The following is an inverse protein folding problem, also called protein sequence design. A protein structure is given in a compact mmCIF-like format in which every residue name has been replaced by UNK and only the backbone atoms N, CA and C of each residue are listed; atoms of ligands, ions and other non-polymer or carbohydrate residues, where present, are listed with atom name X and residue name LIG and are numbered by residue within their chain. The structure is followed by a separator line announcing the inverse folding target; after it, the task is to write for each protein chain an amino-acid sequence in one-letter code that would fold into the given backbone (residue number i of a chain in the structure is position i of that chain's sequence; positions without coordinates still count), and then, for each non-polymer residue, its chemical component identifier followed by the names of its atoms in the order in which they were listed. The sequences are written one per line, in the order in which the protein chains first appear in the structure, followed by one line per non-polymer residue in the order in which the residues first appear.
data_IF_176975795059
#
_entry.id   IF_176975795059
#
_cell.length_a   1.000
_cell.length_b   1.000
_cell.length_c   1.000
_cell.angle_alpha   90.00
_cell.angle_beta   90.00
_cell.angle_gamma   90.00
#
_symmetry.space_group_name_H-M   'P 1'
#
loop_
_entity.id
_entity.type
_entity.pdbx_description
1 polymer ?
#
# COMPACT_ATOMS: atom_id res chain seq x y z
N UNK A 1 28.15 12.24 46.71
CA UNK A 1 27.22 11.24 46.41
C UNK A 1 27.99 10.74 44.90
N UNK A 2 28.02 9.64 44.67
CA UNK A 2 28.83 10.04 43.02
C UNK A 2 28.21 9.19 42.16
N UNK A 3 28.45 9.22 40.88
CA UNK A 3 27.38 8.81 39.50
C UNK A 3 27.63 7.26 39.66
N UNK A 4 28.06 6.28 39.71
CA UNK A 4 28.50 4.72 40.07
C UNK A 4 27.30 4.30 40.40
N UNK A 5 25.97 5.05 40.78
CA UNK A 5 24.90 3.74 41.27
C UNK A 5 23.93 3.77 40.31
N UNK A 6 24.10 4.45 38.77
CA UNK A 6 23.10 5.00 37.61
C UNK A 6 23.80 4.33 36.75
N UNK A 7 24.93 3.31 36.33
CA UNK A 7 25.37 2.53 35.36
C UNK A 7 24.94 1.50 35.20
N UNK A 8 24.55 0.45 36.23
CA UNK A 8 24.30 -0.31 36.38
C UNK A 8 22.88 -1.34 35.69
N UNK A 9 22.99 -0.76 35.03
CA UNK A 9 21.58 -1.03 34.17
C UNK A 9 22.40 -1.09 32.76
N UNK A 10 23.10 -0.99 32.34
CA UNK A 10 23.63 -0.95 30.97
C UNK A 10 24.84 -2.13 30.22
N UNK A 11 24.91 -3.25 31.18
CA UNK A 11 25.83 -4.37 31.55
C UNK A 11 25.22 -5.37 31.41
N UNK A 12 23.79 -5.89 31.31
CA UNK A 12 22.65 -7.42 31.20
C UNK A 12 22.49 -7.67 29.84
N UNK A 13 22.56 -6.74 28.66
CA UNK A 13 22.05 -7.60 27.59
C UNK A 13 23.09 -7.58 25.96
N UNK A 14 24.57 -7.15 26.19
CA UNK A 14 25.18 -7.32 25.57
C UNK A 14 26.42 -8.10 26.24
N UNK A 15 26.37 -9.47 26.44
CA UNK A 15 27.11 -10.40 26.55
C UNK A 15 26.47 -11.51 26.39
N UNK A 16 26.15 -12.25 24.60
CA UNK A 16 25.46 -12.98 24.59
C UNK A 16 26.05 -14.12 23.32
N UNK A 17 27.04 -13.64 22.71
CA UNK A 17 27.61 -14.14 22.05
C UNK A 17 29.78 -14.75 22.35
N UNK A 18 29.98 -15.81 21.40
CA UNK A 18 30.89 -16.48 21.41
C UNK A 18 31.70 -16.69 23.39
N UNK A 19 31.97 -18.22 23.51
CA UNK A 19 32.92 -19.08 23.00
C UNK A 19 32.68 -20.69 23.14
N UNK A 20 32.28 -21.94 23.65
CA UNK A 20 31.91 -22.39 22.34
C UNK A 20 31.45 -23.97 22.51
N UNK A 21 30.80 -24.57 21.74
CA UNK A 21 31.22 -25.93 21.12
C UNK A 21 30.92 -26.66 20.13
N UNK A 22 31.57 -26.37 19.13
CA UNK A 22 31.66 -27.04 17.26
C UNK A 22 30.53 -28.07 17.74
N UNK A 23 29.95 -28.05 15.97
CA UNK A 23 29.08 -29.61 15.40
C UNK A 23 27.55 -28.53 15.70
N UNK A 24 26.55 -28.16 15.07
CA UNK A 24 26.79 -28.98 13.34
C UNK A 24 26.76 -27.28 12.68
N UNK A 25 27.80 -27.27 11.27
CA UNK A 25 27.78 -26.82 10.23
C UNK A 25 26.66 -27.85 9.71
N UNK A 26 25.44 -27.26 9.42
CA UNK A 26 24.80 -28.46 8.76
C UNK A 26 24.36 -27.44 6.90
N UNK A 27 25.54 -28.08 6.22
CA UNK A 27 25.65 -28.44 4.70
C UNK A 27 24.83 -27.16 4.16
N UNK A 28 25.41 -25.85 4.38
CA UNK A 28 24.91 -25.08 3.01
C UNK A 28 25.18 -25.23 1.47
N UNK A 29 24.39 -26.58 1.33
CA UNK A 29 25.27 -27.06 -0.49
C UNK A 29 25.04 -25.97 -1.21
N UNK A 30 26.38 -25.57 -1.35
CA UNK A 30 26.15 -24.36 -2.67
C UNK A 30 26.10 -25.89 -3.66
N UNK A 31 24.54 -25.21 -4.63
CA UNK A 31 24.31 -26.72 -6.09
C UNK A 31 24.61 -25.64 -7.26
N UNK A 32 25.47 -26.54 -7.95
CA UNK A 32 26.41 -25.80 -8.97
C UNK A 32 24.86 -25.89 -10.14
N UNK A 33 24.35 -26.04 -9.62
CA UNK A 33 22.55 -25.80 -10.86
C UNK A 33 21.35 -24.70 -10.44
N UNK A 34 21.55 -24.03 -9.21
CA UNK A 34 21.04 -22.73 -8.92
C UNK A 34 19.64 -23.37 -8.06
N UNK A 35 19.39 -24.35 -8.00
CA UNK A 35 18.33 -25.46 -7.35
C UNK A 35 18.25 -25.56 -6.08
N UNK A 36 18.67 -24.28 -5.08
CA UNK A 36 18.15 -24.39 -3.62
C UNK A 36 17.29 -25.14 -3.21
N UNK A 37 16.87 -25.86 -1.79
CA UNK A 37 16.28 -26.48 -1.29
C UNK A 37 14.92 -26.09 -1.11
N UNK A 38 14.16 -26.28 -1.70
CA UNK A 38 12.53 -25.88 -2.38
C UNK A 38 11.65 -25.67 -0.58
N UNK A 39 12.71 -24.32 -0.30
CA UNK A 39 11.95 -23.62 0.79
C UNK A 39 10.28 -22.41 1.26
N UNK A 40 9.77 -22.91 -0.62
CA UNK A 40 8.45 -21.99 -0.60
C UNK A 40 7.26 -22.75 0.23
N UNK A 41 6.39 -21.74 0.87
CA UNK A 41 5.59 -22.71 1.43
C UNK A 41 3.97 -23.36 0.37
N UNK A 42 4.13 -22.44 -0.68
CA UNK A 42 3.02 -22.53 -1.80
C UNK A 42 3.85 -23.77 -2.63
N UNK A 43 3.32 -24.36 -2.64
CA UNK A 43 3.70 -25.31 -4.03
C UNK A 43 3.00 -25.01 -5.19
N UNK A 44 3.32 -23.90 -5.84
CA UNK A 44 2.95 -23.21 -6.81
C UNK A 44 1.83 -23.80 -8.23
N UNK A 45 1.88 -24.84 -8.31
CA UNK A 45 1.66 -25.73 -9.45
C UNK A 45 -0.17 -26.29 -9.51
N UNK A 46 -1.06 -26.15 -8.82
CA UNK A 46 -1.97 -26.17 -8.59
C UNK A 46 -3.05 -25.10 -9.23
N UNK A 47 -3.92 -26.08 -10.15
CA UNK A 47 -5.38 -24.47 -10.90
C UNK A 47 -6.21 -24.13 -9.32
N UNK A 48 -6.36 -24.69 -8.63
CA UNK A 48 -6.99 -24.30 -7.13
C UNK A 48 -6.51 -24.43 -6.17
N UNK A 49 -5.95 -23.61 -5.32
CA UNK A 49 -5.43 -23.72 -3.88
C UNK A 49 -6.05 -23.46 -2.47
N UNK A 50 -6.79 -23.38 -2.15
CA UNK A 50 -7.22 -22.66 -0.33
C UNK A 50 -6.28 -22.12 0.01
N UNK A 51 -4.68 -22.91 0.29
CA UNK A 51 -4.01 -21.95 0.88
C UNK A 51 -3.25 -20.51 0.19
N UNK A 52 -3.26 -21.14 -1.10
CA UNK A 52 -2.94 -19.64 -2.32
C UNK A 52 -4.16 -18.48 -1.65
N UNK A 53 -5.59 -19.20 -1.31
CA UNK A 53 -6.29 -18.35 -0.95
C UNK A 53 -6.07 -17.22 0.16
N UNK A 54 -5.59 -18.38 1.36
CA UNK A 54 -4.96 -17.98 2.89
C UNK A 54 -3.78 -16.89 2.30
N UNK A 55 -3.06 -17.08 2.04
CA UNK A 55 -1.62 -16.37 1.33
C UNK A 55 -2.23 -15.21 0.89
N UNK A 56 -2.47 -15.01 -0.48
CA UNK A 56 -3.70 -13.66 -1.03
C UNK A 56 -4.14 -12.92 -0.06
N UNK A 57 -5.62 -13.77 0.93
CA UNK A 57 -5.97 -12.91 1.74
C UNK A 57 -5.10 -12.24 2.80
N UNK A 58 -3.90 -12.98 3.42
CA UNK A 58 -2.93 -11.94 4.71
C UNK A 58 -2.20 -11.17 4.03
N UNK A 59 -2.07 -10.87 2.47
CA UNK A 59 -1.14 -10.19 1.23
C UNK A 59 -2.62 -9.39 1.29
N UNK A 60 -3.60 -8.90 0.74
CA UNK A 60 -4.72 -8.03 0.89
C UNK A 60 -4.99 -7.56 2.33
N UNK A 61 -5.22 -8.20 3.16
CA UNK A 61 -5.36 -7.78 4.46
C UNK A 61 -4.23 -6.87 5.12
N UNK A 62 -3.38 -6.47 4.19
CA UNK A 62 -1.82 -6.18 5.15
C UNK A 62 -1.54 -4.86 3.88
N UNK A 63 -2.42 -4.60 2.98
CA UNK A 63 -2.17 -3.66 2.10
C UNK A 63 -1.73 -3.92 0.63
N UNK A 64 -1.66 -5.08 0.00
CA UNK A 64 -0.81 -5.35 -1.14
C UNK A 64 -2.04 -5.32 -2.19
N UNK A 65 -1.57 -4.93 -3.16
CA UNK A 65 -2.35 -5.01 -4.77
C UNK A 65 -2.76 -6.42 -4.91
N UNK A 66 -3.47 -7.21 -4.40
CA UNK A 66 -3.48 -8.62 -4.61
C UNK A 66 -5.19 -9.25 -4.60
N UNK A 67 -5.28 -9.72 -5.59
CA UNK A 67 -7.34 -10.28 -5.67
C UNK A 67 -7.02 -11.34 -5.22
N UNK A 68 -7.95 -12.01 -3.79
CA UNK A 68 -7.75 -13.52 -3.47
C UNK A 68 -8.70 -14.39 -4.29
N UNK A 69 -8.13 -14.76 -5.57
CA UNK A 69 -8.62 -15.92 -6.66
C UNK A 69 -8.08 -17.16 -6.21
N UNK A 70 -7.56 -17.76 -5.42
CA UNK A 70 -6.78 -19.06 -5.29
C UNK A 70 -6.07 -18.94 -6.58
N UNK A 71 -5.51 -18.03 -7.45
CA UNK A 71 -4.92 -18.49 -8.60
C UNK A 71 -3.45 -17.65 -8.19
N UNK A 72 -2.61 -18.34 -8.98
CA UNK A 72 -1.34 -17.30 -8.89
C UNK A 72 -1.10 -16.26 -10.30
N UNK A 73 -1.29 -15.03 -9.73
CA UNK A 73 -1.44 -13.98 -10.82
C UNK A 73 -0.53 -13.06 -10.81
N UNK A 74 0.21 -12.69 -11.43
CA UNK A 74 0.99 -11.50 -11.64
C UNK A 74 0.91 -10.93 -10.45
N UNK A 75 0.03 -10.21 -9.70
CA UNK A 75 -0.90 -9.44 -8.79
C UNK A 75 -0.17 -9.76 -7.32
N UNK A 76 -0.42 -11.69 -7.81
CA UNK A 76 0.04 -12.22 -6.36
C UNK A 76 1.96 -11.88 -6.17
N UNK A 77 2.43 -12.53 -7.14
CA UNK A 77 3.77 -12.25 -7.62
C UNK A 77 4.25 -10.56 -7.38
N UNK A 78 3.84 -9.84 -7.77
CA UNK A 78 4.65 -8.55 -7.57
C UNK A 78 4.33 -8.63 -6.32
N UNK A 79 3.00 -8.68 -5.28
CA UNK A 79 3.12 -8.43 -3.72
C UNK A 79 4.37 -10.06 -3.47
N UNK A 80 4.79 -10.62 -3.37
CA UNK A 80 6.22 -11.27 -2.72
C UNK A 80 6.73 -10.31 -3.37
N UNK A 81 7.35 -9.61 -4.63
CA UNK A 81 8.31 -9.10 -4.75
C UNK A 81 8.46 -7.59 -3.74
N UNK A 82 6.97 -7.13 -3.63
CA UNK A 82 6.89 -5.89 -2.74
C UNK A 82 7.18 -6.64 -1.20
N UNK A 83 6.88 -7.91 -0.77
CA UNK A 83 7.55 -8.07 0.53
C UNK A 83 9.23 -8.42 0.39
N UNK A 84 9.45 -8.97 -0.05
CA UNK A 84 11.09 -9.32 -0.75
C UNK A 84 12.01 -7.86 -0.52
N UNK A 85 11.75 -6.98 -1.09
CA UNK A 85 12.27 -5.85 -1.10
C UNK A 85 12.26 -4.58 0.28
N UNK A 86 10.64 -5.22 0.89
CA UNK A 86 10.37 -4.08 2.47
C UNK A 86 11.69 -5.15 3.30
N UNK A 87 11.48 -6.40 3.12
CA UNK A 87 12.31 -6.87 4.20
C UNK A 87 13.99 -7.17 3.72
N UNK A 88 14.32 -6.45 2.34
CA UNK A 88 15.86 -5.97 1.70
C UNK A 88 16.53 -7.83 1.94
N UNK A 89 15.71 -8.62 1.14
CA UNK A 89 15.75 -10.17 0.73
C UNK A 89 15.93 -10.24 -0.92
N UNK A 90 16.64 -11.06 -1.27
CA UNK A 90 16.46 -11.73 -2.83
C UNK A 90 15.39 -11.73 -3.64
N UNK A 91 15.37 -10.57 -4.42
CA UNK A 91 13.84 -10.44 -5.34
C UNK A 91 13.74 -11.85 -6.14
N UNK A 92 13.06 -12.91 -6.09
CA UNK A 92 12.89 -14.10 -6.54
C UNK A 92 11.35 -14.49 -6.72
N UNK A 93 10.40 -13.71 -6.71
CA UNK A 93 9.07 -13.52 -6.89
C UNK A 93 8.13 -14.85 -6.34
N UNK A 94 9.06 -15.65 -5.25
CA UNK A 94 8.41 -16.73 -4.58
C UNK A 94 8.30 -16.25 -3.09
N UNK A 95 7.35 -17.48 -2.57
CA UNK A 95 7.29 -17.10 -1.14
C UNK A 95 7.99 -18.04 -0.75
N UNK A 96 8.63 -17.53 0.59
CA UNK A 96 9.58 -18.56 1.19
C UNK A 96 9.11 -18.59 3.02
N UNK A 97 9.28 -20.03 3.28
CA UNK A 97 8.73 -19.81 4.95
C UNK A 97 9.37 -18.95 6.05
N UNK A 98 10.68 -18.45 5.68
CA UNK A 98 10.79 -17.87 6.10
C UNK A 98 9.62 -15.88 6.61
N UNK A 99 9.79 -15.39 5.07
CA UNK A 99 8.94 -14.37 4.04
C UNK A 99 7.52 -14.65 5.23
N UNK A 100 6.99 -15.53 4.78
CA UNK A 100 5.36 -15.57 5.04
C UNK A 100 5.43 -15.32 7.16
N UNK A 101 6.44 -16.29 7.80
CA UNK A 101 6.21 -15.94 9.12
C UNK A 101 6.76 -14.38 9.57
N UNK A 102 7.63 -13.77 8.48
CA UNK A 102 7.78 -12.22 8.63
C UNK A 102 6.34 -11.13 8.77
N UNK A 103 6.07 -11.52 7.17
CA UNK A 103 4.85 -10.85 7.38
C UNK A 103 3.21 -11.10 8.11
N UNK A 104 3.10 -12.49 8.67
CA UNK A 104 2.54 -12.76 10.11
C UNK A 104 2.87 -11.85 11.15
N UNK A 105 3.62 -11.98 11.52
CA UNK A 105 4.42 -11.24 12.78
C UNK A 105 3.94 -9.81 12.47
N UNK A 106 3.77 -9.41 11.48
CA UNK A 106 3.33 -7.74 11.25
C UNK A 106 1.43 -7.73 11.31
N UNK A 107 1.09 -7.02 12.41
CA UNK A 107 -0.41 -6.74 12.95
C UNK A 107 -1.15 -6.28 11.24
N UNK A 108 -1.96 -6.65 11.13
CA UNK A 108 -3.00 -6.14 10.14
C UNK A 108 -2.96 -4.63 10.43
N UNK A 109 -3.76 -3.57 9.12
CA UNK A 109 -3.95 -2.44 9.36
C UNK A 109 -5.69 -1.81 10.12
N UNK A 110 -5.93 -1.72 11.10
CA UNK A 110 -7.16 -1.66 12.20
C UNK A 110 -7.99 -0.58 11.88
N UNK A 111 -7.39 0.26 10.53
CA UNK A 111 -8.44 1.05 9.83
C UNK A 111 -8.48 1.24 8.48
N UNK A 112 -9.41 0.84 7.68
CA UNK A 112 -9.04 1.05 6.09
C UNK A 112 -10.31 2.22 5.90
N UNK A 113 -9.79 3.20 4.57
CA UNK A 113 -10.36 3.74 3.66
C UNK A 113 -10.21 3.42 2.42
N UNK A 114 -11.58 3.50 1.78
CA UNK A 114 -11.47 2.78 0.11
C UNK A 114 -12.25 4.64 -0.86
N UNK A 115 -12.33 4.76 -2.32
CA UNK A 115 -12.68 5.59 -3.21
C UNK A 115 -12.90 4.60 -4.08
N UNK A 116 -13.96 4.72 -4.66
CA UNK A 116 -14.84 4.26 -5.81
C UNK A 116 -15.23 5.05 -6.41
N UNK A 117 -14.82 5.20 -7.97
CA UNK A 117 -15.05 6.00 -8.72
C UNK A 117 -15.28 5.48 -10.39
N UNK A 118 -16.29 6.37 -10.96
CA UNK A 118 -16.65 5.87 -12.46
C UNK A 118 -15.95 6.97 -13.64
N UNK A 119 -15.89 6.57 -14.64
CA UNK A 119 -15.34 7.50 -15.91
C UNK A 119 -16.18 8.54 -16.25
N UNK A 120 -17.51 8.75 -15.49
CA UNK A 120 -18.20 10.18 -15.68
C UNK A 120 -18.11 11.49 -14.69
N UNK A 121 -16.90 10.53 -13.90
CA UNK A 121 -17.24 11.34 -12.64
C UNK A 121 -17.69 11.46 -11.34
N UNK A 122 -18.86 10.54 -11.19
CA UNK A 122 -19.08 9.72 -10.02
C UNK A 122 -18.33 9.32 -9.18
N UNK A 123 -18.33 9.18 -7.77
CA UNK A 123 -18.13 8.91 -6.92
C UNK A 123 -18.23 8.37 -5.73
N UNK A 124 -17.58 7.60 -4.61
CA UNK A 124 -17.74 7.47 -3.34
C UNK A 124 -17.04 6.60 -2.92
N UNK A 125 -16.91 6.54 -1.20
CA UNK A 125 -16.16 6.49 -0.45
C UNK A 125 -16.56 5.66 1.05
N UNK A 126 -15.38 5.63 1.52
CA UNK A 126 -15.35 4.65 2.69
C UNK A 126 -14.79 4.83 3.71
N UNK A 127 -14.42 5.86 4.68
CA UNK A 127 -13.25 5.67 6.01
C UNK A 127 -13.60 5.37 7.37
N UNK A 128 -12.31 5.05 7.94
CA UNK A 128 -12.46 3.91 9.20
C UNK A 128 -13.32 2.74 9.34
N UNK A 129 -13.03 1.99 8.16
CA UNK A 129 -13.77 0.99 8.73
C UNK A 129 -12.77 -0.11 9.05
N UNK A 130 -13.41 -1.25 9.97
CA UNK A 130 -12.21 -2.21 10.28
C UNK A 130 -11.98 -3.38 9.55
N UNK A 131 -12.12 -3.27 7.99
CA UNK A 131 -11.77 -4.60 7.45
C UNK A 131 -11.07 -3.80 5.93
N UNK A 132 -10.18 -4.13 4.85
CA UNK A 132 -9.85 -3.44 3.66
C UNK A 132 -11.38 -4.01 2.68
N UNK A 133 -11.95 -5.35 2.91
CA UNK A 133 -13.32 -5.63 1.88
C UNK A 133 -14.49 -5.01 2.31
N UNK A 134 -14.49 -4.37 3.77
CA UNK A 134 -16.18 -3.73 4.20
C UNK A 134 -15.71 -2.20 3.91
N UNK A 135 -14.87 -1.98 3.20
CA UNK A 135 -14.21 -0.30 3.03
C UNK A 135 -14.40 -0.30 1.23
N UNK A 136 -14.08 -1.25 0.82
CA UNK A 136 -13.69 -1.35 -0.78
C UNK A 136 -16.00 -2.02 -1.13
N UNK A 137 -16.49 -2.54 -0.06
CA UNK A 137 -17.37 -2.86 -0.61
C UNK A 137 -18.56 -1.54 -0.36
N UNK A 138 -18.19 -0.86 0.67
CA UNK A 138 -19.24 0.24 1.16
C UNK A 138 -19.41 0.83 -0.37
N UNK A 139 -17.97 2.05 0.03
CA UNK A 139 -17.45 2.20 -1.46
C UNK A 139 -17.89 1.83 -2.84
N UNK A 140 -17.73 0.59 -3.29
CA UNK A 140 -18.54 -0.02 -4.33
C UNK A 140 -19.82 -0.08 -4.80
N UNK A 141 -20.45 -0.04 -3.44
CA UNK A 141 -22.12 -0.06 -3.46
C UNK A 141 -22.54 1.09 -3.26
N UNK A 142 -21.99 1.99 -2.94
CA UNK A 142 -22.20 3.75 -2.87
C UNK A 142 -22.19 4.33 -4.16
N UNK A 143 -21.01 4.22 -5.03
CA UNK A 143 -20.75 4.31 -6.39
C UNK A 143 -21.93 3.85 -7.56
N UNK A 144 -22.01 2.70 -7.64
CA UNK A 144 -23.38 1.84 -8.50
C UNK A 144 -24.17 2.42 -8.22
N UNK A 145 -24.68 2.73 -6.83
CA UNK A 145 -25.97 3.67 -6.58
C UNK A 145 -26.26 4.39 -6.86
N UNK A 146 -25.12 5.29 -7.74
CA UNK A 146 -25.19 6.97 -8.23
C UNK A 146 -25.27 6.91 -10.04
N UNK A 147 -24.82 5.88 -10.71
CA UNK A 147 -24.53 5.79 -12.04
C UNK A 147 -24.70 4.87 -12.29
N UNK A 148 -24.93 4.58 -13.85
CA UNK A 148 -25.04 3.51 -15.06
C UNK A 148 -23.65 3.29 -15.36
N UNK A 149 -22.82 3.91 -15.10
CA UNK A 149 -21.40 3.11 -15.47
C UNK A 149 -20.96 2.29 -14.80
N UNK A 150 -19.52 1.65 -15.08
CA UNK A 150 -18.67 0.62 -14.34
C UNK A 150 -17.87 1.65 -12.94
N UNK A 151 -18.31 1.00 -11.98
CA UNK A 151 -17.19 1.70 -11.00
C UNK A 151 -16.23 0.87 -10.76
N UNK A 152 -15.07 1.51 -10.55
CA UNK A 152 -13.61 1.36 -9.78
C UNK A 152 -13.08 1.78 -8.97
N UNK A 153 -12.57 0.45 -7.85
CA UNK A 153 -12.22 0.79 -6.50
C UNK A 153 -11.07 0.88 -6.44
N UNK A 154 -10.16 1.56 -5.33
CA UNK A 154 -9.12 1.31 -4.15
C UNK A 154 -9.33 1.84 -2.74
N UNK A 155 -8.33 0.82 -1.98
CA UNK A 155 -8.32 1.23 -1.02
C UNK A 155 -7.19 1.66 -0.42
N UNK A 156 -7.12 1.91 1.15
CA UNK A 156 -5.24 2.39 1.53
C UNK A 156 -6.03 1.85 3.58
N UNK A 157 -4.58 1.59 4.21
CA UNK A 157 -4.42 1.38 5.66
C UNK A 157 -4.45 2.85 5.88
N UNK A 158 -4.97 2.79 7.58
CA UNK A 158 -4.48 3.85 8.30
C UNK A 158 -4.37 5.31 7.90
N UNK A 159 -3.49 5.80 7.71
CA UNK A 159 -3.64 7.39 7.63
C UNK A 159 -3.05 7.59 6.06
N UNK A 160 -3.06 6.76 5.19
CA UNK A 160 -2.92 7.18 3.75
C UNK A 160 -4.01 7.55 3.12
N UNK A 161 -3.60 8.22 2.20
CA UNK A 161 -4.64 9.30 1.09
C UNK A 161 -4.86 8.17 -0.23
N UNK A 162 -6.50 8.36 -0.54
CA UNK A 162 -6.55 7.64 -1.50
C UNK A 162 -6.96 9.51 -2.89
N UNK A 163 -6.24 9.26 -4.09
CA UNK A 163 -6.63 10.43 -4.72
C UNK A 163 -7.54 10.15 -6.37
N UNK A 164 -8.31 10.69 -6.93
CA UNK A 164 -8.14 10.07 -8.33
C UNK A 164 -8.77 12.03 -8.96
N UNK A 165 -8.14 11.85 -10.18
CA UNK A 165 -7.95 12.93 -10.98
C UNK A 165 -8.73 12.40 -12.35
N UNK A 166 -9.77 13.24 -13.25
CA UNK A 166 -10.38 12.66 -14.37
C UNK A 166 -9.80 13.39 -15.40
N UNK A 167 -9.45 13.06 -16.28
CA UNK A 167 -8.93 13.98 -17.72
C UNK A 167 -9.42 13.05 -18.75
N UNK A 168 -10.13 14.12 -19.45
CA UNK A 168 -10.88 13.79 -21.30
C UNK A 168 -9.92 14.37 -22.31
N UNK A 169 -9.53 13.33 -23.23
CA UNK A 169 -8.30 13.64 -24.29
C UNK A 169 -9.45 13.00 -25.38
N UNK A 170 -10.09 14.08 -26.11
CA UNK A 170 -11.43 13.96 -27.25
C UNK A 170 -12.54 12.87 -26.38
N UNK A 171 -12.80 12.12 -26.93
CA UNK A 171 -14.43 11.02 -26.88
C UNK A 171 -13.78 10.63 -25.43
N UNK A 172 -12.34 10.46 -25.31
CA UNK A 172 -12.08 9.42 -23.88
C UNK A 172 -11.77 9.90 -22.89
N UNK A 173 -12.66 9.68 -21.80
CA UNK A 173 -12.70 9.95 -20.51
C UNK A 173 -11.64 8.71 -19.78
N UNK A 174 -10.04 8.90 -19.27
CA UNK A 174 -9.53 8.30 -18.43
C UNK A 174 -9.28 8.87 -16.99
N UNK A 175 -9.33 7.87 -15.90
CA UNK A 175 -9.35 8.01 -14.43
C UNK A 175 -7.64 7.81 -13.73
N UNK A 176 -7.20 8.62 -12.73
CA UNK A 176 -5.77 8.32 -12.57
C UNK A 176 -6.04 8.24 -11.15
N UNK A 177 -6.53 7.26 -10.44
CA UNK A 177 -6.63 6.42 -9.16
C UNK A 177 -5.32 6.33 -8.29
N UNK A 178 -4.98 6.88 -7.30
CA UNK A 178 -3.58 7.11 -6.76
C UNK A 178 -3.75 7.05 -5.37
N UNK A 179 -2.37 6.53 -4.51
CA UNK A 179 -2.87 6.41 -2.99
C UNK A 179 -0.83 6.85 -2.42
N UNK A 180 -1.47 7.62 -1.58
CA UNK A 180 0.00 8.14 -0.71
C UNK A 180 -0.21 7.63 0.66
N UNK A 181 1.24 8.03 1.73
CA UNK A 181 1.24 7.90 2.76
C UNK A 181 1.48 9.11 3.64
N UNK A 182 1.60 9.94 3.15
CA UNK A 182 2.09 11.35 3.03
C UNK A 182 1.53 12.42 3.21
N UNK A 183 0.72 12.94 2.00
CA UNK A 183 -0.35 13.81 2.03
C UNK A 183 -0.74 13.65 0.76
N UNK A 184 -2.65 14.34 0.42
CA UNK A 184 -3.23 14.39 -0.85
C UNK A 184 -2.43 14.83 -1.86
N UNK A 185 -1.35 16.27 -1.59
CA UNK A 185 -0.87 16.83 -2.54
C UNK A 185 0.04 15.79 -3.57
N UNK A 186 0.90 14.72 -2.53
CA UNK A 186 2.18 13.97 -2.72
C UNK A 186 1.07 12.92 -3.75
N UNK A 187 0.17 12.20 -3.51
CA UNK A 187 -1.30 11.22 -3.88
C UNK A 187 -1.34 12.17 -5.25
N UNK A 188 -1.59 13.47 -5.42
CA UNK A 188 -1.89 14.26 -6.93
C UNK A 188 -0.80 14.18 -7.42
N UNK A 189 0.29 14.71 -7.38
CA UNK A 189 1.45 14.86 -8.13
C UNK A 189 1.75 13.61 -8.88
N UNK A 190 1.72 12.45 -7.77
CA UNK A 190 1.44 10.71 -8.63
C UNK A 190 0.58 10.74 -9.37
N UNK A 191 -0.45 11.16 -9.19
CA UNK A 191 -1.69 11.20 -10.30
C UNK A 191 -1.40 11.58 -11.94
N UNK A 192 -1.31 13.24 -11.37
CA UNK A 192 -0.49 13.91 -12.67
C UNK A 192 0.50 13.79 -13.48
N UNK A 193 1.64 13.16 -12.73
CA UNK A 193 2.74 12.43 -13.15
C UNK A 193 2.37 11.42 -14.38
N UNK A 194 1.24 10.66 -13.77
CA UNK A 194 0.66 9.28 -14.59
C UNK A 194 0.06 10.21 -15.37
N UNK A 195 -0.82 11.17 -15.91
CA UNK A 195 -1.39 12.06 -16.41
C UNK A 195 -0.76 12.20 -17.56
N UNK A 196 0.10 13.31 -17.31
CA UNK A 196 1.51 13.62 -18.10
C UNK A 196 1.99 12.47 -18.99
N UNK A 197 2.27 11.36 -18.53
CA UNK A 197 2.83 10.21 -19.34
C UNK A 197 2.09 9.52 -20.23
N UNK A 198 0.24 9.53 -19.76
CA UNK A 198 -0.55 9.34 -20.61
C UNK A 198 -1.21 10.42 -21.61
N UNK A 199 -0.26 11.50 -22.31
CA UNK A 199 -0.56 12.35 -22.89
C UNK A 199 -1.19 14.10 -22.26
N UNK A 200 -1.87 13.82 -21.22
CA UNK A 200 -2.87 14.72 -20.43
C UNK A 200 -1.87 15.73 -20.11
N UNK A 201 -2.45 16.92 -20.46
CA UNK A 201 -2.58 18.10 -19.36
C UNK A 201 -3.09 18.64 -18.46
N UNK A 202 -2.78 17.76 -16.81
CA UNK A 202 -3.55 17.65 -15.79
C UNK A 202 -3.42 19.91 -15.06
N UNK A 203 -2.36 20.46 -15.83
CA UNK A 203 -2.43 21.96 -14.77
C UNK A 203 -2.94 22.90 -15.62
N UNK A 204 -2.73 22.48 -17.30
CA UNK A 204 -3.83 23.78 -18.08
C UNK A 204 -5.04 23.21 -18.23
N UNK A 205 -6.06 22.28 -16.83
CA UNK A 205 -7.27 22.73 -17.23
C UNK A 205 -8.20 22.10 -18.11
N UNK A 206 -7.60 21.76 -19.15
CA UNK A 206 -8.38 21.75 -20.80
C UNK A 206 -9.08 20.03 -20.68
N UNK A 207 -8.29 19.92 -20.09
CA UNK A 207 -7.77 17.70 -20.17
C UNK A 207 -8.59 17.31 -18.93
N UNK A 208 -8.07 17.62 -17.73
CA UNK A 208 -8.30 17.50 -16.60
C UNK A 208 -9.31 18.32 -15.87
N UNK A 209 -10.68 17.96 -15.59
CA UNK A 209 -12.17 18.19 -14.80
C UNK A 209 -12.63 18.05 -13.99
N UNK A 210 -11.75 17.15 -12.91
CA UNK A 210 -12.09 16.59 -11.34
C UNK A 210 -11.03 16.12 -10.75
N UNK A 211 -11.00 16.29 -9.06
CA UNK A 211 -9.88 15.71 -8.93
C UNK A 211 -10.71 15.68 -7.68
N UNK A 212 -10.45 14.45 -6.61
CA UNK A 212 -11.02 14.21 -5.16
C UNK A 212 -9.81 13.20 -4.32
N UNK A 213 -10.10 13.70 -3.08
CA UNK A 213 -9.06 13.02 -2.12
C UNK A 213 -9.56 12.75 -0.99
N UNK A 214 -9.65 11.51 -0.65
CA UNK A 214 -10.21 10.88 0.62
C UNK A 214 -8.99 10.09 1.58
N UNK A 215 -9.06 10.77 2.81
CA UNK A 215 -7.70 10.33 3.82
C UNK A 215 -8.62 9.11 4.53
N UNK A 216 -8.07 8.18 4.61
CA UNK A 216 -8.66 6.69 5.02
C UNK A 216 -9.05 6.32 6.47
N UNK A 217 -8.90 7.11 7.55
CA UNK A 217 -9.33 7.60 8.68
C UNK A 217 -10.71 8.23 8.23
N UNK A 218 -10.39 9.56 7.87
CA UNK A 218 -10.91 10.86 8.72
C UNK A 218 -12.17 11.36 7.54
N UNK A 219 -12.18 10.50 6.10
CA UNK A 219 -13.10 10.86 5.15
C UNK A 219 -13.05 11.92 3.99
N UNK A 220 -13.72 11.96 3.43
CA UNK A 220 -13.21 13.51 2.41
C UNK A 220 -12.47 14.54 3.39
N UNK A 221 -11.43 15.50 2.37
CA UNK A 221 -11.03 16.24 2.49
C UNK A 221 -10.98 17.25 1.54
N UNK A 222 -11.11 16.98 0.65
CA UNK A 222 -11.40 17.76 -0.85
C UNK A 222 -12.16 17.25 -1.80
N UNK A 223 -13.64 17.95 -2.21
CA UNK A 223 -13.54 17.66 -4.03
C UNK A 223 -13.52 19.10 -4.59
N UNK A 224 -12.12 19.04 -5.57
CA UNK A 224 -12.00 19.51 -6.10
C UNK A 224 -12.77 20.22 -7.52
N UNK A 225 -14.17 20.78 -7.73
CA UNK A 225 -15.06 21.01 -8.34
C UNK A 225 -14.86 22.50 -8.89
N UNK A 226 -14.51 22.46 -10.69
CA UNK A 226 -14.01 23.60 -11.57
C UNK A 226 -14.67 25.19 -10.73
N UNK A 227 -13.56 25.68 -10.33
CA UNK A 227 -13.48 27.27 -10.58
C UNK A 227 -12.03 27.68 -10.19
N UNK A 228 -11.74 27.00 -9.16
CA UNK A 228 -10.24 28.00 -8.27
C UNK A 228 -9.40 26.81 -8.93
N UNK A 229 -8.56 27.77 -9.17
CA UNK A 229 -7.30 26.26 -10.36
C UNK A 229 -6.78 25.69 -8.99
N UNK A 230 -5.46 24.92 -9.84
CA UNK A 230 -4.89 24.26 -9.27
C UNK A 230 -3.64 24.53 -8.47
N UNK A 231 -4.15 26.30 -8.29
CA UNK A 231 -3.18 26.68 -6.89
C UNK A 231 -2.97 25.51 -6.07
N UNK A 232 -1.75 25.09 -5.78
CA UNK A 232 -1.12 24.53 -4.34
C UNK A 232 -1.30 25.94 -3.38
N UNK A 233 -2.75 26.12 -2.71
CA UNK A 233 -2.61 27.49 -1.30
C UNK A 233 -1.58 26.39 -0.29
N UNK A 234 -0.80 26.84 -0.39
CA UNK A 234 0.86 26.88 0.84
C UNK A 234 -0.02 27.68 2.07
N UNK A 235 -0.82 26.16 2.97
CA UNK A 235 -1.21 26.51 4.45
C UNK A 235 -0.87 25.62 5.32
N UNK A 236 0.49 25.68 5.31
CA UNK A 236 1.00 25.18 6.65
C UNK A 236 1.78 26.11 7.90
N UNK A 237 1.12 27.33 7.69
CA UNK A 237 1.82 28.42 9.31
C UNK A 237 1.17 28.12 9.96
N UNK A 238 1.19 27.00 11.18
CA UNK A 238 0.63 26.31 12.25
C UNK A 238 1.06 25.70 13.39
N UNK A 239 2.40 25.57 13.41
CA UNK A 239 2.87 25.10 14.85
C UNK A 239 4.18 25.78 15.65
N UNK A 240 4.28 26.81 15.96
CA UNK A 240 5.30 27.37 17.07
C UNK A 240 6.53 26.36 17.39
N UNK A 241 7.70 26.43 17.22
CA UNK A 241 9.02 25.98 17.81
C UNK A 241 9.46 26.75 18.52
N UNK A 242 9.34 26.89 19.84
CA UNK A 242 10.45 27.79 20.87
C UNK A 242 12.14 27.37 20.40
N UNK A 243 12.67 28.35 19.97
CA UNK A 243 14.13 28.39 19.76
C UNK A 243 14.53 27.72 21.46
N UNK A 244 15.27 27.18 21.73
CA UNK A 244 16.26 27.18 22.83
C UNK A 244 17.13 27.87 22.44
N UNK A 245 17.46 28.91 23.29
CA UNK A 245 18.60 30.00 23.58
C UNK A 245 20.21 28.59 24.35
#
# INVERSE_FOLDING_TARGET
MSIFVKVAALLLVVISVLVSSNRAMASEGINPLGIGPRTDIVNLTSRNNDKLKEVQKAFYDRGFDVTVSGKLGRETINAFVQLQRALKEPITGRLTSGQWKKLLAESPPTSWGALAVSTDGTHAEAHSQQTRALAEQIALRNCLSKTKSDCWVRSAPNYYWIVSGWCRLGNRTTVFLRIDGISSDKAFAKANKAAIKDGFDPYNGKDCFQAVAVHAMFGYEHTLTEREGFEVEHQADGQLVDVPN
#
